data_IF_232129613673
#
_entry.id   IF_232129613673
#
_cell.length_a   1.000
_cell.length_b   1.000
_cell.length_c   1.000
_cell.angle_alpha   90.00
_cell.angle_beta   90.00
_cell.angle_gamma   90.00
#
_symmetry.space_group_name_H-M   'P 1'
#
loop_
_entity.id
_entity.type
_entity.pdbx_description
1 polymer ?
#
# COMPACT_ATOMS: atom_id res chain seq x y z
N UNK A 1 9.10 -78.08 34.30
CA UNK A 1 8.69 -76.88 35.24
C UNK A 1 9.51 -75.84 34.74
N UNK A 2 9.39 -74.85 33.51
CA UNK A 2 7.98 -74.09 33.37
C UNK A 2 7.98 -72.94 33.97
N UNK A 3 8.19 -71.84 33.63
CA UNK A 3 7.59 -70.51 33.67
C UNK A 3 9.08 -69.23 33.62
N UNK A 4 9.16 -68.77 32.73
CA UNK A 4 7.48 -67.88 32.24
C UNK A 4 8.65 -66.70 32.18
N UNK A 5 9.41 -66.25 31.45
CA UNK A 5 9.68 -64.37 31.80
C UNK A 5 8.40 -63.74 31.17
N UNK A 6 8.04 -63.09 31.97
CA UNK A 6 7.24 -61.57 31.74
C UNK A 6 7.80 -60.45 31.60
N UNK A 7 8.06 -60.17 29.78
CA UNK A 7 8.10 -59.20 29.22
C UNK A 7 6.97 -57.96 29.83
N UNK A 8 7.73 -56.69 30.31
CA UNK A 8 6.86 -55.46 30.32
C UNK A 8 7.41 -54.46 29.76
N UNK A 9 6.84 -54.11 28.71
CA UNK A 9 6.61 -53.24 27.76
C UNK A 9 6.76 -51.99 28.52
N UNK A 10 7.60 -51.23 28.83
CA UNK A 10 7.13 -49.43 29.16
C UNK A 10 7.14 -48.84 27.77
N UNK A 11 6.31 -48.80 26.98
CA UNK A 11 6.27 -47.42 26.37
C UNK A 11 6.16 -45.94 26.72
N UNK A 12 7.42 -45.43 26.89
CA UNK A 12 7.77 -44.24 27.10
C UNK A 12 7.06 -42.91 25.49
N UNK A 13 6.01 -42.83 25.77
CA UNK A 13 5.14 -41.62 25.24
C UNK A 13 6.15 -40.79 25.22
N UNK A 14 6.30 -39.89 23.50
CA UNK A 14 7.18 -38.75 23.54
C UNK A 14 6.02 -38.17 23.31
N UNK A 15 5.44 -37.01 24.24
CA UNK A 15 5.13 -35.70 24.46
C UNK A 15 5.53 -34.39 23.37
N UNK A 16 5.21 -35.01 22.51
CA UNK A 16 5.52 -33.71 21.32
C UNK A 16 4.45 -32.40 21.89
N UNK A 17 5.24 -31.45 22.43
CA UNK A 17 4.23 -30.28 22.55
C UNK A 17 4.32 -29.51 21.86
N UNK A 18 3.57 -29.75 20.74
CA UNK A 18 3.02 -28.64 19.59
C UNK A 18 2.96 -27.01 20.26
N UNK A 19 4.32 -26.45 20.06
CA UNK A 19 4.07 -25.10 20.43
C UNK A 19 3.50 -24.66 19.09
N UNK A 20 2.10 -24.16 19.24
CA UNK A 20 1.57 -23.40 18.24
C UNK A 20 1.73 -21.40 18.37
N UNK A 21 2.67 -21.60 17.99
CA UNK A 21 3.13 -20.22 17.54
C UNK A 21 1.83 -19.90 16.78
N UNK A 22 0.87 -19.09 17.60
CA UNK A 22 0.03 -18.12 16.71
C UNK A 22 0.67 -17.14 16.45
N UNK A 23 1.02 -17.18 15.27
CA UNK A 23 1.15 -16.08 14.32
C UNK A 23 -0.04 -15.21 14.04
N UNK A 24 -0.16 -14.55 15.07
CA UNK A 24 -1.37 -13.77 15.10
C UNK A 24 -0.22 -11.84 14.87
N UNK A 25 -0.33 -11.74 13.70
CA UNK A 25 -0.12 -10.28 13.06
C UNK A 25 -0.40 -9.51 14.68
N UNK A 26 -0.23 -8.37 15.18
CA UNK A 26 -0.77 -7.98 16.23
C UNK A 26 -1.39 -6.79 15.73
N UNK A 27 -2.70 -6.90 15.67
CA UNK A 27 -3.91 -6.04 15.06
C UNK A 27 -3.52 -4.87 15.74
N UNK A 28 -3.00 -3.75 15.65
CA UNK A 28 -2.88 -2.35 16.32
C UNK A 28 -3.81 -2.66 16.93
N UNK A 29 -4.02 -2.40 18.71
CA UNK A 29 -4.72 -2.23 19.54
C UNK A 29 -5.37 -0.93 19.33
N UNK A 30 -6.69 -0.37 18.88
CA UNK A 30 -6.75 1.38 18.38
C UNK A 30 -7.26 1.51 16.51
N UNK A 31 -6.97 0.54 16.44
CA UNK A 31 -7.95 0.36 14.20
C UNK A 31 -9.16 -0.39 14.68
N UNK A 32 -10.04 -0.60 15.23
CA UNK A 32 -11.28 -1.06 15.26
C UNK A 32 -12.25 -0.06 13.98
N UNK A 33 -13.11 -1.06 13.39
CA UNK A 33 -14.06 -0.83 12.69
C UNK A 33 -15.16 -1.53 11.96
N UNK A 34 -16.17 -1.03 12.02
CA UNK A 34 -17.16 -2.77 11.19
C UNK A 34 -16.45 -2.54 10.13
N UNK A 35 -16.04 -4.06 9.74
CA UNK A 35 -15.46 -4.77 8.92
C UNK A 35 -16.92 -5.71 7.62
N UNK A 36 -17.96 -5.78 8.58
CA UNK A 36 -18.47 -5.73 7.43
C UNK A 36 -19.40 -4.86 6.85
N UNK A 37 -19.94 -3.90 7.69
CA UNK A 37 -20.57 -2.83 7.08
C UNK A 37 -19.52 -1.97 5.63
N UNK A 38 -18.41 -2.08 6.04
CA UNK A 38 -16.99 -1.30 5.14
C UNK A 38 -17.67 -2.57 4.18
N UNK A 39 -17.23 -3.60 3.91
CA UNK A 39 -17.25 -4.66 2.68
C UNK A 39 -18.71 -4.43 2.30
N UNK A 40 -19.75 -3.89 2.32
CA UNK A 40 -20.95 -3.72 2.26
C UNK A 40 -21.38 -2.95 1.61
N UNK A 41 -20.31 -1.30 1.26
CA UNK A 41 -20.22 -0.33 0.62
C UNK A 41 -20.13 -0.42 -0.40
N UNK A 42 -20.71 0.22 -1.84
CA UNK A 42 -20.42 0.57 -2.77
C UNK A 42 -19.03 1.24 -3.40
N UNK A 43 -18.40 0.47 -4.41
CA UNK A 43 -16.79 1.53 -4.79
C UNK A 43 -16.51 2.73 -4.36
N UNK A 44 -17.12 3.18 -5.37
CA UNK A 44 -17.20 5.03 -4.80
C UNK A 44 -16.85 6.04 -3.77
N UNK A 45 -17.81 5.11 -2.73
CA UNK A 45 -17.95 5.26 -1.48
C UNK A 45 -17.10 5.08 -0.80
N UNK A 46 -16.60 3.39 -0.73
CA UNK A 46 -15.80 2.61 -0.01
C UNK A 46 -14.01 3.36 -0.46
N UNK A 47 -14.01 3.65 -1.89
CA UNK A 47 -12.65 3.97 -2.20
C UNK A 47 -12.61 5.37 -2.49
N UNK A 48 -13.28 6.48 -2.89
CA UNK A 48 -13.30 7.58 -3.06
C UNK A 48 -13.64 8.91 -1.39
N UNK A 49 -14.85 8.26 -0.87
CA UNK A 49 -15.44 8.60 0.49
C UNK A 49 -13.97 9.19 1.73
N UNK A 50 -14.49 9.93 2.17
CA UNK A 50 -13.60 10.12 3.49
C UNK A 50 -14.08 8.60 4.82
N UNK A 51 -15.50 8.63 4.47
CA UNK A 51 -15.64 7.31 5.67
C UNK A 51 -15.81 6.01 5.14
N UNK A 52 -15.07 5.79 3.81
CA UNK A 52 -14.71 4.33 3.23
C UNK A 52 -13.20 4.10 4.10
N UNK A 53 -12.80 3.65 2.78
CA UNK A 53 -11.11 2.89 3.74
C UNK A 53 -10.21 3.80 4.53
N UNK A 54 -10.16 5.48 3.97
CA UNK A 54 -9.21 6.12 4.89
C UNK A 54 -9.68 6.52 5.50
N UNK A 55 -10.97 6.30 6.51
CA UNK A 55 -11.15 6.14 8.08
C UNK A 55 -10.22 5.41 9.01
N UNK A 56 -10.11 3.98 8.09
CA UNK A 56 -9.41 3.26 8.79
C UNK A 56 -8.00 3.71 8.40
N UNK A 57 -7.71 3.56 7.21
CA UNK A 57 -5.91 3.25 6.48
C UNK A 57 -5.59 4.72 7.56
N UNK A 58 -5.97 5.86 7.44
CA UNK A 58 -5.78 7.01 7.32
C UNK A 58 -5.02 7.80 9.28
N UNK A 59 -6.19 6.74 9.62
CA UNK A 59 -6.18 6.84 11.47
C UNK A 59 -4.48 6.41 11.81
N UNK A 60 -3.57 6.80 13.10
CA UNK A 60 -2.78 7.17 13.22
C UNK A 60 -1.89 5.53 13.42
N UNK A 61 -1.23 5.07 13.12
CA UNK A 61 -0.91 4.20 13.55
C UNK A 61 -1.87 2.52 12.47
N UNK A 62 -2.40 2.86 11.58
CA UNK A 62 -3.72 2.42 11.28
C UNK A 62 -3.88 1.67 9.58
N UNK A 63 -2.26 2.42 8.97
CA UNK A 63 -2.29 2.13 7.47
C UNK A 63 -2.09 0.40 7.42
N UNK A 64 -1.46 -0.41 8.08
CA UNK A 64 -1.45 -2.00 7.60
C UNK A 64 -3.21 -2.29 8.01
N UNK A 65 -3.75 -1.80 9.12
CA UNK A 65 -4.84 -2.35 8.91
C UNK A 65 -6.11 -1.71 7.66
N UNK A 66 -6.39 -0.50 7.07
CA UNK A 66 -6.76 0.21 5.80
C UNK A 66 -5.89 -1.07 4.77
N UNK A 67 -4.83 -1.26 4.47
CA UNK A 67 -4.18 -2.06 3.47
C UNK A 67 -4.79 -3.37 3.46
N UNK A 68 -4.92 -4.12 5.24
CA UNK A 68 -6.02 -5.21 5.07
C UNK A 68 -7.70 -5.08 4.72
N UNK A 69 -7.78 -4.43 4.88
CA UNK A 69 -9.42 -3.68 4.75
C UNK A 69 -9.97 -3.68 3.18
N UNK A 70 -8.44 -3.39 2.45
CA UNK A 70 -8.69 -3.08 0.78
C UNK A 70 -8.84 -4.40 0.06
N UNK A 71 -7.46 -4.97 0.69
CA UNK A 71 -7.37 -6.58 0.63
C UNK A 71 -8.36 -7.17 0.43
N UNK A 72 -9.41 -7.10 1.72
CA UNK A 72 -10.67 -7.62 1.77
C UNK A 72 -11.76 -7.28 0.66
N UNK A 73 -12.30 -6.09 0.71
CA UNK A 73 -12.57 -5.39 -0.54
C UNK A 73 -12.64 -6.07 -1.83
N UNK A 74 -11.09 -6.10 -2.10
CA UNK A 74 -11.21 -6.48 -3.61
C UNK A 74 -11.82 -8.08 -3.76
N UNK A 75 -11.08 -8.63 -2.41
CA UNK A 75 -11.25 -10.30 -2.50
C UNK A 75 -13.11 -10.28 -2.30
N UNK A 76 -14.29 -9.82 -1.75
CA UNK A 76 -15.17 -9.31 -1.46
C UNK A 76 -16.29 -9.36 -2.95
N UNK A 77 -15.03 -8.33 -3.26
CA UNK A 77 -15.66 -7.84 -5.33
C UNK A 77 -14.73 -8.07 -6.07
N UNK A 78 -14.86 -9.38 -7.14
CA UNK A 78 -14.07 -9.97 -7.71
C UNK A 78 -13.98 -9.40 -9.10
N UNK A 79 -15.44 -8.66 -9.31
CA UNK A 79 -15.97 -8.42 -10.76
C UNK A 79 -15.75 -6.98 -11.39
N UNK A 80 -15.03 -6.46 -9.95
CA UNK A 80 -15.06 -4.95 -10.53
C UNK A 80 -13.94 -4.66 -11.78
N UNK A 81 -14.42 -3.43 -12.92
CA UNK A 81 -13.73 -3.29 -13.79
C UNK A 81 -12.01 -2.93 -13.63
N UNK A 82 -11.43 -3.11 -14.64
CA UNK A 82 -9.64 -3.75 -14.20
C UNK A 82 -9.31 -2.05 -13.92
N UNK A 83 -9.70 -1.20 -14.44
CA UNK A 83 -9.44 0.14 -13.96
C UNK A 83 -9.60 0.41 -12.30
N UNK A 84 -10.40 -0.38 -11.63
CA UNK A 84 -11.18 0.03 -10.53
C UNK A 84 -10.35 -0.80 -9.43
N UNK A 85 -10.27 -1.91 -9.90
CA UNK A 85 -9.13 -2.73 -8.97
C UNK A 85 -7.95 -2.54 -8.84
N UNK A 86 -7.51 -1.74 -9.66
CA UNK A 86 -6.08 -1.53 -10.04
C UNK A 86 -5.56 -0.46 -9.45
N UNK A 87 -7.03 0.76 -8.88
CA UNK A 87 -6.90 1.72 -8.01
C UNK A 87 -6.50 1.22 -6.97
N UNK A 88 -7.70 0.49 -6.36
CA UNK A 88 -7.52 -0.18 -5.23
C UNK A 88 -6.09 -1.20 -4.41
N UNK A 89 -5.50 -1.41 -5.88
CA UNK A 89 -4.11 -2.34 -5.72
C UNK A 89 -3.29 -1.51 -5.26
N UNK A 90 -3.27 -0.46 -5.89
CA UNK A 90 -2.29 1.11 -5.57
C UNK A 90 -2.69 1.24 -4.28
N UNK A 91 -3.93 1.73 -3.50
CA UNK A 91 -3.96 2.42 -2.52
C UNK A 91 -4.06 1.25 -1.29
N UNK A 92 -3.76 0.10 -1.41
CA UNK A 92 -3.53 -1.23 -0.82
C UNK A 92 -1.66 -1.33 -0.98
N UNK A 93 -1.47 -1.33 -2.01
CA UNK A 93 0.25 -1.50 -1.82
C UNK A 93 0.39 -0.17 -1.04
N UNK A 94 0.05 1.68 -1.58
CA UNK A 94 1.06 2.47 -0.47
C UNK A 94 0.58 2.48 0.66
N UNK A 95 -0.44 1.96 1.39
CA UNK A 95 -0.72 1.74 2.55
C UNK A 95 -0.08 0.73 3.49
N UNK A 96 0.45 -0.44 2.48
CA UNK A 96 1.48 -1.71 3.10
C UNK A 96 2.71 -0.26 2.96
N UNK A 97 2.77 0.28 2.54
CA UNK A 97 4.63 0.69 2.11
C UNK A 97 4.40 2.09 3.42
N UNK A 98 3.73 2.61 3.84
CA UNK A 98 3.19 3.74 4.87
C UNK A 98 3.44 2.99 6.29
N UNK A 99 2.88 1.61 6.14
CA UNK A 99 3.14 0.85 7.45
C UNK A 99 4.64 -0.28 7.26
N UNK A 100 5.07 0.36 6.43
CA UNK A 100 6.60 -0.28 6.26
C UNK A 100 6.88 -1.86 5.52
N UNK A 101 5.53 -2.11 5.44
CA UNK A 101 5.46 -3.44 5.10
C UNK A 101 5.96 -2.98 3.25
N UNK A 102 7.64 -2.64 2.88
CA UNK A 102 7.86 -2.77 1.48
C UNK A 102 7.48 -4.19 0.75
N UNK A 103 7.60 -5.13 1.78
CA UNK A 103 7.43 -6.35 0.75
C UNK A 103 6.35 -6.64 0.09
N UNK A 104 5.41 -6.56 1.38
CA UNK A 104 4.01 -6.75 0.25
C UNK A 104 3.66 -5.20 -0.47
N UNK A 105 4.26 -4.51 -0.14
CA UNK A 105 3.86 -2.73 -1.36
C UNK A 105 3.90 -3.28 -2.78
N UNK A 106 5.53 -3.92 -2.76
CA UNK A 106 6.36 -3.74 -3.90
C UNK A 106 5.29 -4.57 -5.08
N UNK A 107 4.79 -5.90 -4.86
CA UNK A 107 4.34 -6.46 -5.45
C UNK A 107 2.54 -5.67 -6.38
N UNK A 108 2.61 -5.25 -5.36
CA UNK A 108 0.75 -4.60 -5.47
C UNK A 108 0.95 -2.96 -6.27
N UNK A 109 2.24 -2.84 -6.28
CA UNK A 109 2.17 -1.63 -6.86
C UNK A 109 3.12 -1.80 -8.48
N UNK A 110 3.90 -2.66 -8.55
CA UNK A 110 4.13 -3.41 -10.17
C UNK A 110 3.15 -3.91 -10.50
N UNK A 111 2.19 -4.14 -10.10
CA UNK A 111 0.98 -5.33 -10.62
C UNK A 111 -0.23 -4.09 -11.00
N UNK A 112 -0.75 -2.65 -10.63
CA UNK A 112 -1.02 -1.74 -10.49
C UNK A 112 -1.33 -1.21 -12.13
N UNK A 113 -1.90 -1.65 -12.89
CA UNK A 113 -2.20 -1.21 -14.49
C UNK A 113 -2.01 0.37 -14.68
N UNK A 114 -0.93 0.79 -15.40
CA UNK A 114 -0.55 2.17 -15.79
C UNK A 114 -0.57 2.14 -17.35
N UNK A 115 -1.47 1.41 -17.93
CA UNK A 115 -0.82 0.93 -19.65
C UNK A 115 -2.03 2.46 -20.12
N UNK A 116 -0.82 3.05 -20.93
CA UNK A 116 -1.13 4.25 -21.84
C UNK A 116 -1.37 5.74 -20.99
N UNK A 117 -0.70 5.91 -19.54
CA UNK A 117 -0.33 6.52 -18.98
C UNK A 117 1.03 6.56 -18.37
N UNK A 118 1.86 7.49 -18.78
CA UNK A 118 3.15 7.43 -18.91
C UNK A 118 3.67 8.19 -17.18
N UNK A 119 2.91 8.94 -16.46
CA UNK A 119 2.75 10.02 -15.75
C UNK A 119 2.83 8.47 -14.14
N UNK A 120 1.60 8.05 -14.31
CA UNK A 120 1.64 7.38 -12.98
C UNK A 120 2.74 5.66 -13.75
N UNK A 121 2.95 5.64 -14.82
CA UNK A 121 3.70 4.86 -14.95
C UNK A 121 5.55 4.94 -13.73
N UNK A 122 5.71 5.79 -14.24
CA UNK A 122 6.75 7.04 -13.63
C UNK A 122 7.33 6.99 -12.58
N UNK A 123 5.98 7.70 -11.76
CA UNK A 123 5.59 7.66 -10.29
C UNK A 123 5.63 5.99 -9.66
N UNK A 124 5.16 5.53 -9.83
CA UNK A 124 5.49 3.98 -9.51
C UNK A 124 6.85 3.35 -9.47
N UNK A 125 6.80 3.49 -10.87
CA UNK A 125 8.60 3.22 -11.37
C UNK A 125 9.72 4.04 -9.86
N UNK A 126 9.25 5.14 -9.44
CA UNK A 126 9.64 6.07 -8.41
C UNK A 126 9.83 5.32 -7.06
N UNK A 127 8.39 4.97 -6.45
CA UNK A 127 7.93 4.47 -5.64
C UNK A 127 8.52 3.72 -5.51
N UNK A 128 8.19 2.50 -6.28
CA UNK A 128 8.98 1.50 -6.05
C UNK A 128 10.68 1.15 -5.61
N UNK A 129 11.23 1.95 -6.46
CA UNK A 129 12.78 2.24 -6.32
C UNK A 129 13.15 2.82 -4.90
N UNK A 130 11.88 3.77 -4.40
CA UNK A 130 12.48 3.96 -3.36
C UNK A 130 11.75 2.85 -2.24
N UNK A 131 11.18 2.17 -2.11
CA UNK A 131 10.46 0.96 -0.89
C UNK A 131 12.28 0.20 -1.56
N UNK A 132 12.93 -0.02 -2.99
CA UNK A 132 13.56 -0.97 -2.51
C UNK A 132 15.02 -0.61 -2.27
N UNK A 133 14.98 0.57 -1.50
CA UNK A 133 16.43 1.54 -1.28
C UNK A 133 17.55 1.28 -2.50
N UNK A 134 16.49 1.92 -4.17
CA UNK A 134 17.84 1.60 -5.37
C UNK A 134 17.07 3.24 -5.49
N UNK A 135 18.28 3.41 -5.04
CA UNK A 135 19.01 5.85 -5.39
C UNK A 135 18.82 5.44 -6.73
N UNK A 136 19.76 5.24 -7.37
CA UNK A 136 19.65 4.96 -9.25
C UNK A 136 18.73 5.02 -9.83
N UNK A 137 17.93 4.27 -9.55
CA UNK A 137 16.79 3.72 -10.26
C UNK A 137 15.80 5.14 -9.79
N UNK A 138 15.29 5.33 -8.47
CA UNK A 138 14.45 6.57 -8.22
C UNK A 138 15.24 7.84 -9.09
N UNK A 139 16.11 8.45 -8.95
CA UNK A 139 17.04 9.47 -9.65
C UNK A 139 16.50 9.29 -10.92
N UNK A 140 16.47 8.16 -12.19
CA UNK A 140 16.00 7.88 -13.24
C UNK A 140 14.23 7.81 -13.44
N UNK A 141 13.69 7.26 -12.57
CA UNK A 141 12.31 7.59 -12.68
C UNK A 141 11.38 8.65 -12.51
N UNK A 142 12.74 10.10 -11.58
CA UNK A 142 12.33 11.00 -11.24
C UNK A 142 12.26 12.03 -12.75
N UNK A 143 13.74 11.53 -13.18
CA UNK A 143 14.22 12.03 -14.33
C UNK A 143 12.96 11.77 -15.95
N UNK A 144 12.44 10.50 -15.79
CA UNK A 144 11.65 10.22 -16.84
C UNK A 144 10.42 11.14 -16.17
N UNK A 145 9.81 10.76 -14.92
CA UNK A 145 8.65 11.43 -14.97
C UNK A 145 9.01 13.38 -15.38
N UNK A 146 9.74 13.94 -15.00
CA UNK A 146 10.01 15.36 -14.56
C UNK A 146 9.94 15.85 -16.55
N UNK A 147 10.57 14.99 -17.60
CA UNK A 147 10.70 14.86 -18.98
C UNK A 147 9.41 14.67 -19.78
N UNK A 148 8.05 14.19 -19.19
CA UNK A 148 7.36 13.74 -19.78
C UNK A 148 6.30 15.63 -20.36
N UNK A 149 6.26 15.28 -21.82
CA UNK A 149 5.55 16.79 -22.61
C UNK A 149 4.19 16.67 -21.42
N UNK A 150 4.14 17.75 -20.92
CA UNK A 150 2.62 18.79 -20.81
C UNK A 150 1.65 18.51 -21.72
N UNK A 151 0.70 17.96 -21.53
CA UNK A 151 -0.62 17.84 -22.33
C UNK A 151 -1.48 18.61 -22.64
N UNK A 152 -1.68 19.21 -24.50
CA UNK A 152 -2.21 20.78 -24.41
C UNK A 152 -3.66 20.95 -24.08
N UNK A 153 -4.22 20.17 -23.11
CA UNK A 153 -5.40 20.69 -22.17
C UNK A 153 -5.17 20.61 -21.10
N UNK A 154 -3.93 19.96 -20.35
CA UNK A 154 -3.46 19.93 -18.91
C UNK A 154 -4.00 22.05 -17.92
N UNK A 155 -3.78 22.86 -19.01
CA UNK A 155 -3.75 24.37 -18.61
C UNK A 155 -5.15 24.48 -18.29
N UNK A 156 -5.61 24.16 -19.47
CA UNK A 156 -7.51 24.15 -19.32
C UNK A 156 -8.23 23.41 -18.13
N UNK A 157 -7.63 21.91 -17.80
CA UNK A 157 -8.39 21.47 -16.81
C UNK A 157 -7.47 21.62 -15.06
N UNK A 158 -6.05 22.54 -15.46
CA UNK A 158 -5.65 22.98 -14.32
C UNK A 158 -6.27 24.08 -13.56
N UNK A 159 -7.32 25.02 -14.56
CA UNK A 159 -7.58 26.12 -14.06
C UNK A 159 -9.17 26.01 -13.98
N UNK A 160 -10.25 25.06 -14.36
CA UNK A 160 -11.33 24.35 -13.94
C UNK A 160 -11.11 23.82 -12.32
N UNK A 161 -10.10 22.93 -12.22
CA UNK A 161 -9.49 22.16 -11.21
C UNK A 161 -9.60 23.40 -9.94
N UNK A 162 -8.89 24.38 -10.09
CA UNK A 162 -8.38 25.84 -9.24
C UNK A 162 -9.92 26.48 -9.03
N UNK A 163 -10.49 26.36 -10.11
CA UNK A 163 -12.03 27.25 -9.54
C UNK A 163 -12.93 26.20 -8.90
N UNK A 164 -12.51 25.21 -8.73
CA UNK A 164 -13.98 24.34 -8.36
C UNK A 164 -13.15 24.00 -6.55
N UNK A 165 -11.74 23.93 -6.76
CA UNK A 165 -11.05 23.71 -5.35
C UNK A 165 -10.46 24.32 -4.80
N UNK A 166 -9.92 25.63 -5.34
CA UNK A 166 -8.69 26.14 -4.92
C UNK A 166 -7.72 26.12 -5.02
N UNK A 167 -7.49 24.90 -5.38
CA UNK A 167 -6.08 24.29 -5.49
C UNK A 167 -5.40 24.37 -6.64
N UNK A 168 -3.86 24.62 -6.50
CA UNK A 168 -3.12 24.58 -8.29
C UNK A 168 -2.67 22.72 -8.45
N UNK A 169 -3.19 22.65 -9.76
CA UNK A 169 -2.27 21.52 -10.61
C UNK A 169 -0.86 21.94 -10.68
N UNK A 170 -0.02 20.97 -10.45
CA UNK A 170 1.29 21.37 -11.27
C UNK A 170 1.32 20.26 -11.72
N UNK A 171 2.14 20.40 -13.08
CA UNK A 171 2.71 19.21 -14.25
C UNK A 171 4.36 19.05 -13.82
N UNK A 172 4.81 17.91 -14.24
CA UNK A 172 3.96 16.58 -14.01
C UNK A 172 3.19 16.26 -12.34
N UNK A 173 1.77 15.74 -12.52
CA UNK A 173 1.76 15.14 -10.99
C UNK A 173 2.33 14.57 -10.56
N UNK A 174 2.53 14.47 -9.21
CA UNK A 174 3.33 13.99 -8.42
C UNK A 174 4.69 14.15 -8.30
N UNK A 175 4.92 14.79 -9.37
CA UNK A 175 6.79 15.16 -9.43
C UNK A 175 7.44 15.45 -8.14
N UNK A 176 6.43 16.52 -7.11
CA UNK A 176 6.62 17.08 -6.02
C UNK A 176 6.94 15.52 -5.05
N UNK A 177 6.01 15.31 -4.76
CA UNK A 177 6.10 13.61 -4.26
C UNK A 177 6.88 12.92 -4.12
N UNK A 178 7.25 12.75 -5.61
CA UNK A 178 9.48 11.94 -6.22
C UNK A 178 10.37 12.66 -5.40
N UNK A 179 9.80 14.09 -5.85
CA UNK A 179 11.17 15.04 -5.06
C UNK A 179 11.35 15.02 -3.56
N UNK A 180 10.02 14.26 -2.83
CA UNK A 180 10.50 14.71 -1.53
C UNK A 180 10.77 13.25 -1.23
N UNK A 181 10.65 11.95 -1.68
CA UNK A 181 11.14 10.70 -1.65
C UNK A 181 12.41 10.48 -2.26
N UNK A 182 13.36 11.71 -2.88
CA UNK A 182 14.62 11.48 -3.09
C UNK A 182 15.35 12.12 -2.29
N UNK A 183 14.15 13.40 -1.54
CA UNK A 183 15.18 14.34 -0.45
C UNK A 183 15.11 13.48 1.14
N UNK A 184 13.97 12.13 0.88
CA UNK A 184 13.85 11.63 2.31
C UNK A 184 14.36 9.91 2.67
N UNK A 185 15.42 10.03 1.15
CA UNK A 185 15.49 8.14 0.54
C UNK A 185 15.83 7.13 1.67
N UNK A 186 16.34 7.63 2.71
CA UNK A 186 17.20 6.62 4.03
C UNK A 186 15.65 6.61 4.94
N UNK A 187 14.86 7.42 4.98
CA UNK A 187 13.39 7.50 5.76
C UNK A 187 12.89 6.83 5.73
N UNK A 188 12.04 6.44 6.54
CA UNK A 188 10.46 5.48 6.28
C UNK A 188 9.88 6.76 5.46
N UNK A 189 9.31 5.51 4.83
CA UNK A 189 8.25 5.75 3.18
C UNK A 189 7.11 7.13 3.75
N UNK A 190 6.29 6.20 5.02
CA UNK A 190 5.38 7.19 5.26
C UNK A 190 5.98 8.88 5.76
N UNK A 191 7.26 8.76 5.92
CA UNK A 191 7.99 10.55 6.66
C UNK A 191 8.01 11.05 5.04
N UNK A 192 8.80 10.34 4.20
CA UNK A 192 9.15 10.89 2.92
C UNK A 192 8.04 11.18 1.93
N UNK A 193 6.78 10.32 1.95
CA UNK A 193 5.65 10.75 1.26
C UNK A 193 4.58 12.01 2.34
N UNK A 194 5.37 11.92 3.07
CA UNK A 194 3.99 12.81 4.14
C UNK A 194 5.16 14.63 4.33
N UNK A 195 5.91 14.39 3.62
CA UNK A 195 6.45 15.92 3.63
C UNK A 195 7.51 16.31 4.24
N UNK A 196 8.36 15.32 5.46
CA UNK A 196 8.96 15.51 6.32
C UNK A 196 10.64 16.03 6.04
N UNK A 197 10.93 15.93 4.86
CA UNK A 197 12.01 16.22 4.75
C UNK A 197 11.59 17.15 3.30
N UNK A 198 10.74 18.19 2.98
CA UNK A 198 10.65 19.09 1.93
C UNK A 198 11.91 19.81 1.77
N UNK A 199 12.13 19.41 0.05
CA UNK A 199 13.05 20.26 -0.51
C UNK A 199 13.70 21.49 -0.36
N UNK A 200 14.57 22.29 0.20
CA UNK A 200 14.33 24.35 -0.06
C UNK A 200 13.40 24.74 -1.39
N UNK A 201 12.70 25.42 -1.21
CA UNK A 201 11.98 26.12 -2.01
C UNK A 201 13.03 27.30 -2.77
#
# INVERSE_FOLDING_TARGET
MDRGMKRSCLAASIAVAGLLIFGGLARAEGCAYDRTAMLAMDLDRFDQDASGWRTVGQAPGCFLAGAGLIADYRKAHPNLPLSQADGLRWHEGQLRAMGGDSQAAIPLLANANHDGDATNQAYAEATIAFLRHDRPALIAARQKLSGLPQPADFQAGAAAYKAQTGRELSWPPNLDVVDRLLACFDRPYVEAYGGACSPPR
#
